data_IF_299740225904
#
_entry.id   IF_299740225904
#
_cell.length_a   1.000
_cell.length_b   1.000
_cell.length_c   1.000
_cell.angle_alpha   90.00
_cell.angle_beta   90.00
_cell.angle_gamma   90.00
#
_symmetry.space_group_name_H-M   'P 1'
#
loop_
_entity.id
_entity.type
_entity.pdbx_description
1 polymer ?
#
# COMPACT_ATOMS: atom_id res chain seq x y z
N UNK A 1 9.88 -26.65 -8.94
CA UNK A 1 8.59 -26.06 -9.09
C UNK A 1 8.54 -26.32 -10.57
N UNK A 2 7.76 -27.30 -10.68
CA UNK A 2 6.73 -27.71 -11.78
C UNK A 2 5.89 -27.31 -12.14
N UNK A 3 4.83 -26.23 -11.37
CA UNK A 3 3.60 -25.59 -11.45
C UNK A 3 3.83 -24.18 -12.15
N UNK A 4 4.82 -23.33 -12.30
CA UNK A 4 4.88 -22.45 -12.55
C UNK A 4 5.19 -22.25 -14.20
N UNK A 5 6.19 -23.18 -14.70
CA UNK A 5 6.59 -23.77 -15.73
C UNK A 5 5.38 -24.26 -17.00
N UNK A 6 4.39 -24.71 -16.57
CA UNK A 6 3.44 -24.98 -17.46
C UNK A 6 2.37 -23.76 -17.14
N UNK A 7 2.48 -22.48 -16.84
CA UNK A 7 1.24 -21.95 -16.77
C UNK A 7 1.72 -20.35 -17.62
N UNK A 8 2.12 -20.54 -18.78
CA UNK A 8 2.27 -19.54 -19.68
C UNK A 8 1.69 -17.98 -20.09
N UNK A 9 0.14 -18.28 -19.94
CA UNK A 9 -1.02 -17.54 -19.49
C UNK A 9 -1.13 -17.01 -18.60
N UNK A 10 -0.62 -17.12 -17.07
CA UNK A 10 -0.63 -16.80 -15.77
C UNK A 10 -0.64 -15.47 -15.31
N UNK A 11 -1.62 -14.31 -15.31
CA UNK A 11 -1.50 -12.95 -14.80
C UNK A 11 -2.18 -12.94 -13.23
N UNK A 12 -2.34 -14.03 -12.76
CA UNK A 12 -2.69 -13.55 -10.87
C UNK A 12 -1.86 -14.63 -10.36
N UNK A 13 -1.62 -14.66 -9.40
CA UNK A 13 -1.50 -15.54 -8.00
C UNK A 13 -1.94 -14.92 -7.13
N UNK A 14 -2.50 -16.30 -6.62
CA UNK A 14 -3.61 -15.95 -5.08
C UNK A 14 -2.51 -17.09 -3.93
N UNK A 15 -1.95 -16.50 -3.28
CA UNK A 15 -0.96 -17.55 -2.02
C UNK A 15 -1.83 -17.11 -0.87
N UNK A 16 -2.02 -18.40 0.39
CA UNK A 16 -2.30 -18.61 1.47
C UNK A 16 -1.15 -18.22 2.41
N UNK A 17 0.06 -19.04 1.83
CA UNK A 17 1.14 -18.09 2.61
C UNK A 17 2.28 -17.63 1.81
N UNK A 18 2.69 -16.63 2.06
CA UNK A 18 3.88 -15.96 1.24
C UNK A 18 5.28 -16.39 1.38
N UNK A 19 5.70 -17.22 2.80
CA UNK A 19 6.89 -17.75 2.45
C UNK A 19 7.55 -18.62 1.32
N UNK A 20 6.61 -18.80 0.32
CA UNK A 20 7.09 -19.47 -0.95
C UNK A 20 6.67 -18.85 -1.68
N UNK A 21 7.18 -17.24 -1.79
CA UNK A 21 7.26 -16.41 -2.64
C UNK A 21 8.91 -15.43 -2.30
N UNK A 22 9.76 -17.04 -3.25
CA UNK A 22 11.11 -17.13 -3.49
C UNK A 22 11.47 -16.22 -4.91
N UNK A 23 13.04 -16.02 -4.47
CA UNK A 23 13.48 -15.37 -5.54
C UNK A 23 13.49 -16.30 -7.33
N UNK A 24 13.73 -17.29 -6.52
CA UNK A 24 13.27 -18.63 -7.99
C UNK A 24 12.16 -18.97 -8.29
N UNK A 25 10.74 -18.25 -7.59
CA UNK A 25 9.31 -18.37 -8.39
C UNK A 25 9.37 -16.83 -8.86
N UNK A 26 10.07 -15.61 -8.89
CA UNK A 26 9.99 -14.67 -9.53
C UNK A 26 10.73 -15.35 -10.88
N UNK A 27 12.03 -15.78 -11.03
CA UNK A 27 13.01 -15.93 -11.98
C UNK A 27 11.64 -16.74 -13.06
N UNK A 28 11.16 -17.53 -12.26
CA UNK A 28 10.74 -18.58 -13.11
C UNK A 28 9.02 -18.04 -13.52
N UNK A 29 8.36 -17.00 -12.99
CA UNK A 29 7.15 -16.22 -13.49
C UNK A 29 7.72 -15.45 -14.39
N UNK A 30 9.13 -14.47 -14.62
CA UNK A 30 9.51 -13.36 -15.29
C UNK A 30 9.88 -14.13 -16.80
N UNK A 31 10.04 -15.86 -16.22
CA UNK A 31 10.71 -16.17 -17.55
C UNK A 31 9.08 -16.88 -18.56
N UNK A 32 8.23 -17.66 -17.78
CA UNK A 32 7.34 -17.89 -18.33
C UNK A 32 6.34 -17.80 -18.37
N UNK A 33 5.78 -16.72 -17.77
CA UNK A 33 4.61 -15.75 -17.61
C UNK A 33 4.34 -14.32 -18.10
N UNK A 34 4.90 -13.80 -19.43
CA UNK A 34 4.87 -12.56 -19.74
C UNK A 34 3.98 -11.53 -19.11
N UNK A 35 2.62 -12.23 -18.66
CA UNK A 35 1.74 -11.38 -18.51
C UNK A 35 1.10 -11.50 -17.38
N UNK A 36 2.40 -11.40 -16.04
CA UNK A 36 1.96 -11.56 -14.91
C UNK A 36 2.09 -10.43 -14.10
N UNK A 37 0.80 -10.32 -13.85
CA UNK A 37 0.81 -8.40 -13.02
C UNK A 37 0.35 -8.31 -11.70
N UNK A 38 -0.34 -9.49 -10.94
CA UNK A 38 -1.16 -9.85 -10.03
C UNK A 38 -0.49 -10.63 -9.11
N UNK A 39 -0.50 -9.97 -7.83
CA UNK A 39 -0.23 -10.76 -6.76
C UNK A 39 -1.15 -10.18 -5.63
N UNK A 40 -1.34 -11.62 -4.72
CA UNK A 40 -2.05 -11.90 -3.41
C UNK A 40 -1.29 -12.30 -2.78
N UNK A 41 -0.79 -12.29 -1.55
CA UNK A 41 -1.00 -13.53 -0.43
C UNK A 41 -2.45 -12.84 0.93
N UNK A 42 -2.26 -14.22 1.59
CA UNK A 42 -3.20 -13.86 3.10
C UNK A 42 -2.28 -13.59 3.89
N UNK A 43 -1.29 -14.47 4.31
CA UNK A 43 -0.11 -14.19 5.56
C UNK A 43 1.16 -14.29 4.99
N UNK A 44 2.33 -14.14 5.71
CA UNK A 44 3.78 -14.22 5.55
C UNK A 44 4.19 -13.69 6.93
N UNK A 45 4.89 -14.32 7.74
CA UNK A 45 5.22 -14.44 8.95
C UNK A 45 6.58 -14.92 8.94
N UNK A 46 7.68 -14.40 9.27
CA UNK A 46 9.19 -14.69 9.89
C UNK A 46 10.36 -13.84 9.84
N UNK A 47 11.34 -13.89 10.01
CA UNK A 47 12.46 -12.91 10.73
C UNK A 47 12.58 -12.26 9.25
N UNK A 48 12.58 -12.69 8.46
CA UNK A 48 13.53 -12.84 6.94
C UNK A 48 12.06 -12.47 5.68
N UNK A 49 11.08 -12.65 6.13
CA UNK A 49 9.72 -11.95 5.33
C UNK A 49 9.90 -11.07 4.28
N UNK A 50 10.38 -9.93 5.01
CA UNK A 50 10.51 -8.41 4.07
C UNK A 50 11.66 -8.90 3.23
N UNK A 51 12.65 -9.14 3.24
CA UNK A 51 14.09 -9.51 2.88
C UNK A 51 13.38 -10.35 1.57
N UNK A 52 13.23 -11.46 1.93
CA UNK A 52 12.52 -12.78 1.09
C UNK A 52 11.18 -12.21 -0.27
N UNK A 53 10.74 -11.78 0.17
CA UNK A 53 9.69 -11.14 -0.71
C UNK A 53 10.03 -9.90 -1.32
N UNK A 54 11.06 -9.13 -0.59
CA UNK A 54 11.46 -7.76 -1.78
C UNK A 54 12.51 -8.70 -2.70
N UNK A 55 13.29 -9.73 -2.34
CA UNK A 55 14.18 -10.42 -3.40
C UNK A 55 13.18 -10.87 -4.51
N UNK A 56 11.90 -11.72 -4.11
CA UNK A 56 11.25 -11.87 -4.89
C UNK A 56 10.46 -10.90 -5.80
N UNK A 57 9.97 -9.60 -5.07
CA UNK A 57 10.03 -8.21 -6.08
C UNK A 57 10.56 -7.61 -7.32
N UNK A 58 12.07 -8.11 -6.78
CA UNK A 58 13.14 -7.38 -7.20
C UNK A 58 13.52 -8.55 -8.67
N UNK A 59 13.53 -9.36 -8.79
CA UNK A 59 13.39 -10.81 -9.62
C UNK A 59 12.27 -10.85 -10.56
N UNK A 60 11.11 -10.21 -10.00
CA UNK A 60 9.98 -10.05 -11.32
C UNK A 60 10.50 -9.48 -13.02
N UNK A 61 9.91 -8.95 -13.52
CA UNK A 61 9.90 -8.16 -14.84
C UNK A 61 9.55 -7.01 -14.40
N UNK A 62 10.87 -6.11 -14.31
CA UNK A 62 10.40 -4.72 -14.26
C UNK A 62 9.09 -4.11 -14.72
N UNK A 63 8.68 -2.87 -14.10
CA UNK A 63 7.56 -2.68 -14.51
C UNK A 63 6.41 -3.90 -14.73
N UNK A 64 6.26 -4.47 -14.35
CA UNK A 64 5.23 -5.40 -14.76
C UNK A 64 4.10 -5.76 -13.49
N UNK A 65 4.35 -5.80 -12.39
CA UNK A 65 3.26 -6.03 -11.36
C UNK A 65 2.19 -4.31 -11.20
N UNK A 66 0.81 -4.74 -11.39
CA UNK A 66 0.22 -3.37 -11.27
C UNK A 66 -1.00 -3.66 -10.05
N UNK A 67 -1.21 -5.29 -9.49
CA UNK A 67 -1.93 -4.94 -8.45
C UNK A 67 -0.79 -6.02 -6.82
N UNK A 68 -0.73 -5.66 -5.88
CA UNK A 68 -0.31 -6.19 -4.90
C UNK A 68 -1.06 -6.10 -3.55
N UNK A 69 -1.51 -7.22 -3.54
CA UNK A 69 -2.33 -7.24 -1.64
C UNK A 69 -1.38 -8.41 -1.20
N UNK A 70 -1.93 -7.50 0.33
CA UNK A 70 -1.68 -8.58 1.58
C UNK A 70 -2.82 -8.10 2.29
N UNK A 71 -3.31 -9.46 3.00
CA UNK A 71 -4.89 -9.54 3.71
C UNK A 71 -4.83 -9.88 4.61
N UNK A 72 -3.78 -10.04 5.63
CA UNK A 72 -3.63 -10.46 6.85
C UNK A 72 -1.84 -10.31 7.73
N UNK A 73 -1.79 -10.70 8.45
CA UNK A 73 -0.74 -11.00 9.09
C UNK A 73 0.71 -10.87 8.26
N UNK A 74 1.79 -9.95 8.31
CA UNK A 74 2.93 -10.02 7.49
C UNK A 74 3.83 -8.82 8.81
N UNK A 75 5.27 -8.96 7.51
CA UNK A 75 6.59 -8.40 8.49
C UNK A 75 7.28 -8.08 7.07
N UNK A 76 5.81 -6.94 6.13
CA UNK A 76 6.63 -6.47 5.25
C UNK A 76 7.14 -4.57 6.04
N UNK A 77 8.03 -4.44 5.29
CA UNK A 77 8.51 -3.04 5.79
C UNK A 77 9.80 -2.51 4.71
N UNK A 78 10.64 -1.89 5.37
CA UNK A 78 11.67 -1.22 4.39
C UNK A 78 11.99 -1.55 2.86
N UNK A 79 12.34 -2.82 3.09
CA UNK A 79 13.31 -3.61 2.01
C UNK A 79 11.75 -4.05 0.76
N UNK A 80 10.97 -4.46 1.45
CA UNK A 80 9.63 -4.51 0.54
C UNK A 80 8.91 -3.21 -0.03
N UNK A 81 8.86 -2.12 0.43
CA UNK A 81 8.74 -1.19 -0.35
C UNK A 81 9.79 -0.48 -1.12
N UNK A 82 10.70 -0.62 -1.01
CA UNK A 82 11.75 -0.66 -1.67
C UNK A 82 12.12 -0.83 -2.75
N UNK A 83 11.85 -2.71 -2.89
CA UNK A 83 11.62 -3.39 -4.29
C UNK A 83 10.57 -2.81 -4.88
N UNK A 84 9.69 -2.37 -3.96
CA UNK A 84 7.92 -1.68 -5.04
C UNK A 84 8.36 -1.30 -5.85
N UNK A 85 9.46 -0.09 -5.76
CA UNK A 85 9.80 1.17 -6.85
C UNK A 85 10.26 0.32 -7.77
N UNK A 86 10.60 -0.31 -8.43
CA UNK A 86 10.79 -1.09 -9.59
C UNK A 86 9.44 -1.38 -10.47
N UNK A 87 8.25 -1.65 -9.90
CA UNK A 87 7.01 -1.17 -9.89
C UNK A 87 6.60 0.17 -10.34
N UNK A 88 7.22 1.35 -10.06
CA UNK A 88 6.11 2.67 -9.28
C UNK A 88 5.57 3.32 -10.86
N UNK A 89 5.41 2.48 -11.84
CA UNK A 89 5.06 3.21 -13.12
C UNK A 89 3.98 2.46 -13.53
N UNK A 90 3.99 0.90 -12.89
CA UNK A 90 3.08 0.24 -13.23
C UNK A 90 2.22 -0.34 -12.31
N UNK A 91 2.44 -0.11 -10.71
CA UNK A 91 1.87 -0.51 -10.03
C UNK A 91 0.65 0.71 -9.61
N UNK A 92 -0.84 -0.20 -9.52
CA UNK A 92 -1.88 1.03 -9.87
C UNK A 92 -2.64 0.60 -8.58
N UNK A 93 -2.55 -0.60 -7.81
CA UNK A 93 -3.63 -1.24 -6.98
C UNK A 93 -2.80 -1.71 -5.63
N UNK A 94 -2.43 -0.71 -4.35
CA UNK A 94 -1.83 -1.56 -3.44
C UNK A 94 -2.56 -1.20 -2.33
N UNK A 95 -3.09 -2.60 -1.80
CA UNK A 95 -3.46 -2.90 -0.47
C UNK A 95 -2.78 -3.41 0.53
N UNK A 96 -2.30 -3.11 1.65
CA UNK A 96 -1.92 -3.43 2.82
C UNK A 96 -2.33 -3.40 3.52
N UNK A 97 -2.88 -5.03 4.27
CA UNK A 97 -3.38 -4.99 5.63
C UNK A 97 -2.69 -5.22 6.71
N UNK A 98 -3.25 -5.04 8.02
CA UNK A 98 -2.15 -5.77 9.42
C UNK A 98 -0.87 -5.10 9.24
N UNK A 99 -0.38 -3.67 9.20
CA UNK A 99 0.84 -3.34 8.91
C UNK A 99 1.34 -2.91 10.42
N UNK A 100 2.47 -3.74 10.44
CA UNK A 100 2.81 -2.91 11.99
C UNK A 100 3.80 -1.79 12.13
N UNK A 101 4.10 -1.21 13.15
CA UNK A 101 4.43 -0.10 13.08
C UNK A 101 5.84 0.46 12.62
N UNK A 102 6.96 -0.68 11.99
CA UNK A 102 7.77 -0.54 11.31
C UNK A 102 7.40 -0.03 9.67
N UNK A 103 6.58 -0.74 9.06
CA UNK A 103 5.90 -1.01 8.21
C UNK A 103 5.43 0.23 7.52
N UNK A 104 4.29 1.07 8.37
CA UNK A 104 3.99 2.46 8.23
C UNK A 104 4.62 3.60 8.54
N UNK A 105 5.93 3.19 9.38
CA UNK A 105 7.05 4.26 9.05
C UNK A 105 7.89 4.06 7.88
N UNK A 106 8.21 3.03 7.10
CA UNK A 106 8.41 3.23 5.98
C UNK A 106 7.65 3.27 4.41
N UNK A 107 6.72 3.63 4.61
CA UNK A 107 5.64 3.75 3.75
C UNK A 107 6.12 5.02 2.49
N UNK A 108 7.28 6.12 3.25
CA UNK A 108 7.80 6.63 2.05
C UNK A 108 8.76 6.34 1.35
N UNK A 109 9.02 5.36 1.31
CA UNK A 109 9.72 4.87 0.42
C UNK A 109 9.08 4.34 -0.50
N UNK A 110 7.35 4.44 -0.70
CA UNK A 110 6.64 4.36 -2.05
C UNK A 110 6.68 5.88 -2.92
N UNK A 111 7.58 7.24 -2.26
CA UNK A 111 7.30 8.08 -2.99
C UNK A 111 7.25 8.17 -4.46
N UNK A 112 7.72 7.37 -5.05
CA UNK A 112 8.17 7.25 -6.72
C UNK A 112 7.04 6.67 -7.45
N UNK A 113 6.48 5.96 -6.56
CA UNK A 113 5.25 5.13 -6.73
C UNK A 113 3.66 6.10 -6.96
N UNK A 114 3.55 6.77 -8.36
CA UNK A 114 2.63 7.78 -8.42
C UNK A 114 1.45 7.26 -9.41
N UNK A 115 1.87 5.94 -10.05
CA UNK A 115 0.68 5.65 -10.71
C UNK A 115 0.05 4.59 -10.27
N UNK A 116 -0.49 5.01 -9.10
CA UNK A 116 -1.44 4.17 -7.96
C UNK A 116 -2.93 4.91 -8.44
N UNK A 117 -3.97 3.98 -8.30
CA UNK A 117 -5.03 4.55 -8.64
C UNK A 117 -5.95 4.04 -7.22
N UNK A 118 -5.26 3.04 -6.87
CA UNK A 118 -6.47 2.23 -5.76
C UNK A 118 -5.38 2.33 -3.82
N UNK A 119 -5.25 2.76 -2.87
CA UNK A 119 -4.71 2.91 -2.30
C UNK A 119 -5.10 2.07 -0.91
N UNK A 120 -5.02 1.03 -0.67
CA UNK A 120 -5.86 0.46 1.11
C UNK A 120 -4.58 0.02 2.22
N UNK A 121 -4.99 0.51 3.33
CA UNK A 121 -3.97 0.65 4.38
C UNK A 121 -4.66 0.72 5.67
N UNK A 122 -4.80 -0.67 6.24
CA UNK A 122 -4.76 -1.29 7.44
C UNK A 122 -3.77 -1.20 8.73
N UNK A 123 -3.57 -0.66 9.82
CA UNK A 123 -2.39 -0.97 10.89
C UNK A 123 -3.08 -2.06 11.63
N UNK A 124 -1.71 -2.41 12.90
CA UNK A 124 -2.39 -3.65 13.22
C UNK A 124 -3.00 -3.22 14.82
N UNK A 125 -4.34 -3.64 14.68
CA UNK A 125 -5.08 -3.04 15.71
C UNK A 125 -4.78 -3.96 16.85
N UNK A 126 -3.87 -5.03 17.13
CA UNK A 126 -2.82 -5.60 18.40
C UNK A 126 -1.80 -4.40 19.02
N UNK A 127 -1.52 -3.80 18.45
CA UNK A 127 -0.61 -2.69 19.02
C UNK A 127 -1.66 -1.48 19.60
N UNK A 128 -1.95 -1.79 20.52
CA UNK A 128 -2.30 -0.46 21.92
C UNK A 128 -1.93 0.70 21.86
N UNK A 129 -2.34 1.89 21.65
CA UNK A 129 -2.15 3.43 21.68
C UNK A 129 -1.60 3.86 19.85
N UNK A 130 -1.50 2.57 19.13
CA UNK A 130 -0.78 3.01 17.76
C UNK A 130 -1.57 3.93 16.69
N UNK A 131 -1.26 5.00 16.72
CA UNK A 131 -1.48 5.63 15.43
C UNK A 131 -0.21 5.93 14.39
N UNK A 132 -0.01 6.19 13.37
CA UNK A 132 0.59 7.02 12.11
C UNK A 132 1.27 7.96 12.50
N UNK A 133 0.67 8.73 13.28
CA UNK A 133 1.12 9.92 14.43
C UNK A 133 1.60 9.28 16.05
N UNK A 134 2.23 8.42 15.80
CA UNK A 134 3.10 8.34 17.39
C UNK A 134 4.06 9.48 17.20
N UNK A 135 4.32 10.78 17.74
CA UNK A 135 4.84 12.11 17.69
C UNK A 135 5.98 11.58 17.25
N UNK A 136 6.99 10.42 17.43
CA UNK A 136 8.28 10.41 17.91
C UNK A 136 8.83 10.82 16.37
N UNK A 137 8.15 10.54 14.99
CA UNK A 137 8.96 11.29 13.67
C UNK A 137 8.22 11.94 13.16
N UNK A 138 7.79 13.26 12.87
CA UNK A 138 6.87 13.91 12.20
C UNK A 138 7.67 13.58 10.64
N UNK A 139 8.75 13.67 10.36
CA UNK A 139 9.12 13.74 8.89
C UNK A 139 8.36 12.72 8.07
N UNK A 140 8.67 11.13 8.54
CA UNK A 140 8.02 10.22 8.02
C UNK A 140 6.50 10.40 7.20
N UNK A 141 5.77 10.86 8.28
CA UNK A 141 4.27 11.43 7.88
C UNK A 141 4.08 12.59 6.90
N UNK A 142 4.89 13.33 7.00
CA UNK A 142 5.47 14.66 6.20
C UNK A 142 5.33 13.90 4.68
N UNK A 143 6.54 12.77 4.66
CA UNK A 143 7.03 12.67 3.07
C UNK A 143 5.77 11.60 3.13
N UNK A 144 5.33 10.78 3.64
CA UNK A 144 3.85 10.05 3.20
C UNK A 144 2.51 11.20 2.62
N UNK A 145 2.33 12.18 3.58
CA UNK A 145 1.26 13.21 2.86
C UNK A 145 1.81 13.98 1.34
N UNK A 146 3.17 14.22 1.47
CA UNK A 146 3.46 14.50 0.01
C UNK A 146 3.34 13.40 -1.12
N UNK A 147 4.11 12.22 -0.82
CA UNK A 147 3.79 11.32 -2.09
C UNK A 147 2.29 11.15 -2.37
N UNK A 148 1.57 10.90 -1.41
CA UNK A 148 -0.04 10.90 -1.59
C UNK A 148 -0.13 11.76 -2.26
N UNK A 149 0.04 13.05 -2.13
CA UNK A 149 -0.38 14.63 -2.33
C UNK A 149 -0.52 14.49 -4.31
N UNK A 150 1.14 13.79 -4.98
CA UNK A 150 1.71 13.84 -6.09
C UNK A 150 0.42 12.37 -6.94
N UNK A 151 0.31 11.53 -5.97
CA UNK A 151 -0.50 10.71 -6.81
C UNK A 151 -1.77 11.12 -7.66
N UNK A 152 -1.55 11.80 -8.90
CA UNK A 152 -3.17 12.58 -9.61
C UNK A 152 -4.06 11.35 -9.72
N UNK A 153 -3.57 10.24 -9.83
CA UNK A 153 -4.09 8.82 -10.81
C UNK A 153 -5.23 8.37 -9.09
N UNK A 154 -4.75 8.73 -8.18
CA UNK A 154 -5.74 8.24 -7.11
C UNK A 154 -7.06 8.36 -6.81
N UNK A 155 -7.60 7.36 -6.97
CA UNK A 155 -9.21 7.47 -7.13
C UNK A 155 -9.90 6.73 -6.15
N UNK A 156 -9.32 5.73 -5.10
CA UNK A 156 -9.65 5.00 -3.76
C UNK A 156 -8.61 4.94 -2.94
N UNK A 157 -9.06 5.80 -1.59
CA UNK A 157 -8.54 5.74 -0.52
C UNK A 157 -9.23 5.38 0.31
N UNK A 158 -8.71 3.99 1.08
CA UNK A 158 -9.24 3.29 2.52
C UNK A 158 -7.89 3.43 3.70
N UNK A 159 -8.34 4.30 4.34
CA UNK A 159 -7.48 4.18 5.44
C UNK A 159 -8.18 3.71 6.56
N UNK A 160 -7.71 2.52 7.41
CA UNK A 160 -8.23 1.89 8.52
C UNK A 160 -7.19 1.59 9.45
N UNK A 161 -7.96 1.42 10.96
CA UNK A 161 -7.67 1.13 11.92
C UNK A 161 -5.63 1.67 12.92
N UNK A 162 -5.85 2.33 13.20
CA UNK A 162 -4.78 3.42 13.79
C UNK A 162 -3.61 3.69 12.75
N UNK A 163 -4.19 4.56 11.84
CA UNK A 163 -3.69 5.03 10.48
C UNK A 163 -3.57 6.74 11.08
N UNK A 164 -4.08 7.02 12.19
CA UNK A 164 -4.78 8.86 11.70
C UNK A 164 -5.60 9.30 10.51
N UNK A 165 -6.31 8.67 10.15
CA UNK A 165 -6.55 9.11 8.97
C UNK A 165 -7.07 10.26 8.45
N UNK A 166 -7.56 10.79 9.94
CA UNK A 166 -7.81 12.51 9.54
C UNK A 166 -7.06 13.09 9.17
N UNK A 167 -5.54 13.12 9.77
CA UNK A 167 -4.68 14.06 10.08
C UNK A 167 -4.25 13.81 8.79
N UNK A 168 -4.02 12.74 8.35
CA UNK A 168 -3.35 12.76 6.86
C UNK A 168 -4.21 13.00 5.78
N UNK A 169 -5.17 13.03 5.67
CA UNK A 169 -6.37 13.38 4.71
C UNK A 169 -6.53 15.17 4.66
N UNK A 170 -6.05 15.76 6.20
CA UNK A 170 -5.67 17.37 6.22
C UNK A 170 -4.62 17.22 5.75
N UNK A 171 -3.67 17.09 5.56
CA UNK A 171 -2.52 17.06 5.69
C UNK A 171 -2.00 17.11 3.92
N UNK A 172 -2.71 16.02 3.43
CA UNK A 172 -2.71 15.79 1.94
C UNK A 172 -3.86 17.20 1.03
N UNK A 173 -4.65 17.50 2.00
CA UNK A 173 -5.37 18.48 1.24
C UNK A 173 -4.84 20.26 1.30
N UNK A 174 -3.95 20.04 2.53
CA UNK A 174 -3.38 21.93 2.75
C UNK A 174 -2.02 21.48 1.59
N UNK A 175 -1.56 20.46 1.16
CA UNK A 175 -0.21 20.25 0.15
C UNK A 175 -1.05 20.64 -1.38
N UNK A 176 -2.02 19.96 -1.56
CA UNK A 176 -2.43 20.33 -2.72
C UNK A 176 -3.21 21.26 -3.02
N UNK A 177 -3.91 21.99 -1.79
CA UNK A 177 -4.31 24.00 -2.03
C UNK A 177 -2.87 24.68 -2.31
N UNK A 178 -1.75 24.26 -2.68
CA UNK A 178 -0.20 24.59 -2.47
C UNK A 178 0.11 24.62 -3.61
N UNK A 179 -0.24 23.52 -5.08
CA UNK A 179 -0.31 23.63 -6.04
C UNK A 179 -0.60 24.38 -6.53
N UNK A 180 0.44 25.26 -7.99
CA UNK A 180 0.11 26.20 -8.92
C UNK A 180 -1.53 25.13 -9.72
N UNK A 181 -2.27 26.03 -10.59
CA UNK A 181 -3.41 25.84 -10.83
C UNK A 181 -3.39 25.44 -11.89
N UNK A 182 -2.36 24.64 -12.45
CA UNK A 182 -2.69 23.83 -13.64
C UNK A 182 -2.34 22.73 -13.52
N UNK A 183 -1.65 22.13 -12.40
CA UNK A 183 -1.58 20.63 -11.99
C UNK A 183 -2.76 19.91 -11.66
N UNK A 184 -2.18 18.44 -12.47
CA UNK A 184 -3.14 17.97 -12.09
C UNK A 184 -3.80 17.69 -10.67
N UNK A 185 -5.60 17.98 -10.65
CA UNK A 185 -5.65 17.79 -8.74
C UNK A 185 -6.72 16.56 -9.04
N UNK A 186 -5.73 15.79 -7.65
CA UNK A 186 -6.60 14.42 -7.28
C UNK A 186 -7.88 14.21 -7.46
N UNK A 187 -8.62 13.49 -7.85
CA UNK A 187 -10.57 13.58 -7.63
C UNK A 187 -10.55 12.29 -7.25
N UNK A 188 -10.72 12.03 -5.79
CA UNK A 188 -11.32 11.26 -5.30
C UNK A 188 -12.34 10.48 -5.68
N UNK A 189 -12.95 9.99 -5.88
CA UNK A 189 -14.20 8.59 -6.43
C UNK A 189 -14.71 8.21 -5.00
N UNK A 190 -13.63 7.67 -3.81
CA UNK A 190 -14.34 6.70 -2.90
C UNK A 190 -13.17 6.78 -1.93
N UNK A 191 -14.10 7.11 -0.33
CA UNK A 191 -12.89 7.55 0.49
C UNK A 191 -13.72 6.58 1.75
N UNK A 192 -12.86 5.62 2.05
CA UNK A 192 -13.32 4.77 3.24
C UNK A 192 -12.45 5.33 4.25
N UNK A 193 -12.83 5.41 5.35
CA UNK A 193 -11.84 6.06 6.81
C UNK A 193 -12.67 4.62 7.77
N UNK A 194 -12.09 4.01 8.52
CA UNK A 194 -12.65 3.56 9.88
C UNK A 194 -12.04 4.08 10.98
N UNK A 195 -12.93 4.61 10.94
CA UNK A 195 -12.78 5.69 12.45
C UNK A 195 -12.76 5.14 13.88
N UNK A 196 -12.62 3.53 14.05
CA UNK A 196 -12.49 3.79 15.26
C UNK A 196 -11.53 3.81 16.73
N UNK A 197 -10.36 4.65 16.11
CA UNK A 197 -10.28 6.16 16.96
C UNK A 197 -11.14 6.89 17.58
N UNK A 198 -12.22 7.39 17.34
CA UNK A 198 -13.16 8.25 17.81
C UNK A 198 -13.95 7.43 18.85
N UNK A 199 -14.06 5.99 19.23
CA UNK A 199 -14.63 5.41 20.28
C UNK A 199 -14.22 5.59 21.30
N UNK A 200 -12.79 5.93 21.63
CA UNK A 200 -12.46 6.54 22.75
C UNK A 200 -12.48 7.89 23.36
N UNK A 201 -13.06 8.70 22.77
CA UNK A 201 -13.50 9.62 22.77
C UNK A 201 -14.53 10.15 22.59
N UNK A 202 -15.82 10.15 23.29
CA UNK A 202 -17.37 10.94 23.10
C UNK A 202 -17.12 12.08 22.38
N UNK A 203 -17.72 11.69 20.73
CA UNK A 203 -18.46 12.94 20.21
C UNK A 203 -18.83 12.08 19.03
N UNK A 204 -20.54 11.77 19.06
CA UNK A 204 -21.02 11.08 18.23
C UNK A 204 -21.49 12.08 17.32
N UNK A 205 -21.13 11.77 15.97
CA UNK A 205 -22.15 11.87 14.96
C UNK A 205 -21.77 10.55 14.08
N UNK A 206 -23.12 10.41 13.24
CA UNK A 206 -23.35 9.24 12.32
C UNK A 206 -23.40 10.18 11.38
N UNK A 207 -22.50 10.08 10.06
CA UNK A 207 -22.70 10.61 8.27
C UNK A 207 -22.19 9.25 7.71
N UNK A 208 -23.16 8.93 6.82
CA UNK A 208 -23.11 8.45 5.56
C UNK A 208 -22.79 9.41 4.72
N UNK A 209 -22.10 9.75 4.21
CA UNK A 209 -21.94 10.78 2.54
C UNK A 209 -21.63 10.20 1.54
N UNK A 210 -22.69 9.46 0.95
CA UNK A 210 -22.63 9.33 -0.51
C UNK A 210 -22.07 10.67 -1.48
N UNK A 211 -21.46 11.32 -1.55
CA UNK A 211 -21.36 12.38 -2.66
C UNK A 211 -19.84 12.68 -2.67
N UNK A 212 -19.48 12.43 -3.84
CA UNK A 212 -17.95 12.93 -4.23
C UNK A 212 -17.57 14.21 -3.83
N UNK A 213 -16.77 13.95 -2.85
CA UNK A 213 -15.59 14.93 -2.49
C UNK A 213 -14.63 15.17 -3.64
N UNK A 214 -15.27 16.63 -3.97
CA UNK A 214 -14.32 17.29 -4.98
C UNK A 214 -13.05 18.56 -3.81
N UNK A 215 -12.21 17.02 -3.37
CA UNK A 215 -11.17 17.78 -2.97
C UNK A 215 -10.21 18.55 -3.89
#
# INVERSE_FOLDING_TARGET
MKWVSSLSSLTSLFVEDGSILTADVAKALRQKCPSFNYLQYHCCEGPEADQQLAEFLRDLKPQSLQTFVIRSRNEVGNETFMALQQHSSSLQKLCLMRLNPTALRSLHQLRHSLAITTLAIEGNDMVEGFGWLDYDNPADFEEVAEWLSKCASLRELLLARGSNATGLLLKIENNLGMIEDDSPVMELTSLNLDLTELNNRTFGISSETNHPLKI
#
